data_IF_075512401690
#
_entry.id   IF_075512401690
#
_cell.length_a   1.000
_cell.length_b   1.000
_cell.length_c   1.000
_cell.angle_alpha   90.00
_cell.angle_beta   90.00
_cell.angle_gamma   90.00
#
_symmetry.space_group_name_H-M   'P 1'
#
loop_
_entity.id
_entity.type
_entity.pdbx_description
1 polymer ?
#
# COMPACT_ATOMS: atom_id res chain seq x y z
N UNK A 1 -3.39 -2.92 25.18
CA UNK A 1 -3.05 -1.56 24.18
C UNK A 1 -1.63 -2.24 23.40
N UNK A 2 -2.02 -1.96 22.42
CA UNK A 2 -0.85 -1.92 21.17
C UNK A 2 -0.01 -0.91 20.91
N UNK A 3 0.89 -0.95 21.08
CA UNK A 3 2.26 0.23 20.85
C UNK A 3 3.00 0.07 19.32
N UNK A 4 2.48 1.34 18.85
CA UNK A 4 2.85 1.12 17.28
C UNK A 4 4.11 1.55 17.15
N UNK A 5 4.71 1.98 18.31
CA UNK A 5 6.74 2.50 18.17
C UNK A 5 7.12 1.21 17.92
N UNK A 6 6.45 0.50 19.20
CA UNK A 6 7.33 -0.80 19.97
C UNK A 6 6.80 -2.01 18.53
N UNK A 7 5.77 -2.19 17.79
CA UNK A 7 5.14 -3.29 16.70
C UNK A 7 6.25 -2.57 15.79
N UNK A 8 6.24 -1.36 15.40
CA UNK A 8 7.15 -1.12 13.97
C UNK A 8 8.57 -1.47 14.33
N UNK A 9 9.21 -0.91 15.68
CA UNK A 9 10.41 -1.52 15.76
C UNK A 9 10.50 -2.94 15.28
N UNK A 10 10.25 -3.82 15.79
CA UNK A 10 10.36 -5.20 15.83
C UNK A 10 9.58 -6.03 14.53
N UNK A 11 8.92 -4.90 13.60
CA UNK A 11 8.66 -5.74 12.09
C UNK A 11 9.65 -5.03 11.09
N UNK A 12 10.40 -3.64 11.64
CA UNK A 12 11.35 -2.96 10.83
C UNK A 12 12.43 -3.58 11.10
N UNK A 13 12.61 -4.31 12.52
CA UNK A 13 13.98 -4.89 12.94
C UNK A 13 14.93 -3.85 13.10
N UNK A 14 15.07 -2.91 14.08
CA UNK A 14 15.35 -1.68 14.93
C UNK A 14 15.96 -2.07 15.96
N UNK A 15 17.54 -1.59 16.18
CA UNK A 15 17.69 -2.16 17.59
C UNK A 15 17.05 -0.60 19.03
N UNK A 16 17.29 0.56 17.97
CA UNK A 16 16.63 1.45 18.52
C UNK A 16 15.07 2.05 18.34
N UNK A 17 14.20 2.61 18.80
CA UNK A 17 13.26 3.68 18.61
C UNK A 17 13.97 4.91 17.59
N UNK A 18 14.88 5.42 18.21
CA UNK A 18 15.50 6.51 17.55
C UNK A 18 16.37 6.44 16.21
N UNK A 19 16.02 5.11 15.27
CA UNK A 19 16.28 4.70 14.01
C UNK A 19 15.15 4.69 13.73
N UNK A 20 14.04 4.49 13.46
CA UNK A 20 12.78 4.62 12.89
C UNK A 20 12.93 6.24 12.17
N UNK A 21 12.93 7.10 12.41
CA UNK A 21 12.69 7.97 11.08
C UNK A 21 13.68 7.57 10.38
N UNK A 22 14.81 6.84 10.03
CA UNK A 22 16.02 6.74 9.41
C UNK A 22 15.36 5.61 8.03
N UNK A 23 14.87 4.86 8.81
CA UNK A 23 13.99 3.52 7.87
C UNK A 23 12.93 3.77 7.51
N UNK A 24 12.08 4.91 7.75
CA UNK A 24 10.84 5.77 6.66
C UNK A 24 10.20 4.84 5.67
N UNK A 25 10.71 4.24 4.53
CA UNK A 25 10.68 3.18 3.57
C UNK A 25 10.50 2.33 3.75
N UNK A 26 10.94 1.57 5.15
CA UNK A 26 10.25 0.33 5.66
C UNK A 26 9.35 0.32 6.64
N UNK A 27 9.40 1.47 7.60
CA UNK A 27 7.79 2.16 8.30
C UNK A 27 6.76 1.92 7.04
N UNK A 28 6.87 2.37 6.48
CA UNK A 28 5.38 2.49 5.46
C UNK A 28 5.30 1.68 4.80
N UNK A 29 6.36 0.69 4.61
CA UNK A 29 5.86 -0.53 4.01
C UNK A 29 4.97 -1.44 4.99
N UNK A 30 5.72 -1.75 6.43
CA UNK A 30 4.90 -2.01 7.33
C UNK A 30 3.76 -1.31 7.45
N UNK A 31 3.65 -0.26 7.84
CA UNK A 31 2.27 0.43 7.98
C UNK A 31 1.35 0.43 6.99
N UNK A 32 1.91 0.38 5.44
CA UNK A 32 0.52 -0.48 4.67
C UNK A 32 0.16 -1.81 4.87
N UNK A 33 0.55 -2.81 5.49
CA UNK A 33 0.30 -4.24 5.80
C UNK A 33 -0.43 -3.80 7.40
N UNK A 34 -0.09 -3.15 8.40
CA UNK A 34 -0.90 -3.47 9.41
C UNK A 34 -1.95 -3.25 9.30
N UNK A 35 -2.78 -2.87 10.47
CA UNK A 35 -4.45 -2.69 10.48
C UNK A 35 -4.13 -1.59 11.31
N UNK A 36 -4.41 -0.45 11.44
CA UNK A 36 -4.13 0.87 11.47
C UNK A 36 -5.37 1.41 12.49
N UNK A 37 -6.34 0.23 12.40
CA UNK A 37 -7.50 0.57 13.33
C UNK A 37 -7.28 -0.26 14.98
N UNK A 38 -6.40 -1.05 15.19
CA UNK A 38 -6.20 -1.77 16.34
C UNK A 38 -5.28 -0.47 17.41
N UNK A 39 -4.47 0.57 16.87
CA UNK A 39 -4.35 1.31 17.25
C UNK A 39 -4.96 2.76 17.92
N UNK A 40 -4.37 3.04 19.10
CA UNK A 40 -5.18 4.51 19.12
C UNK A 40 -4.75 5.81 18.28
N UNK A 41 -5.62 6.38 17.95
CA UNK A 41 -5.51 7.78 16.88
C UNK A 41 -4.31 8.95 17.38
N UNK A 42 -4.14 9.40 18.78
CA UNK A 42 -3.37 9.60 19.33
C UNK A 42 -1.87 9.46 18.78
N UNK A 43 -1.46 7.74 19.15
CA UNK A 43 -0.21 7.45 19.20
C UNK A 43 -0.02 7.59 17.43
N UNK A 44 -0.89 7.11 16.69
CA UNK A 44 -0.62 7.32 14.93
C UNK A 44 -0.50 8.68 14.80
N UNK A 45 -0.63 9.79 15.46
CA UNK A 45 -0.51 10.71 15.45
C UNK A 45 0.80 11.39 15.25
N UNK A 46 0.90 11.03 16.77
CA UNK A 46 2.67 11.02 17.74
C UNK A 46 3.61 10.72 17.08
N UNK A 47 3.73 9.08 16.24
CA UNK A 47 4.14 8.61 15.28
C UNK A 47 4.55 8.75 14.65
N UNK A 48 3.33 9.17 13.33
CA UNK A 48 3.42 10.01 12.35
C UNK A 48 3.88 11.14 12.00
N UNK A 49 4.00 11.99 13.25
CA UNK A 49 4.94 13.53 13.28
C UNK A 49 6.55 12.75 13.61
N UNK A 50 6.88 12.09 14.43
CA UNK A 50 8.16 11.36 14.90
C UNK A 50 8.65 10.92 13.50
N UNK A 51 8.50 9.72 12.72
CA UNK A 51 9.07 9.61 11.76
C UNK A 51 8.85 10.40 10.69
N UNK A 52 7.53 10.72 10.52
CA UNK A 52 7.64 11.67 8.51
C UNK A 52 7.40 12.57 8.62
N UNK A 53 7.48 13.47 10.22
CA UNK A 53 7.29 14.97 10.37
C UNK A 53 5.60 15.43 9.87
N UNK A 54 4.79 14.66 9.79
CA UNK A 54 3.65 14.88 9.04
C UNK A 54 2.65 14.45 9.77
N UNK A 55 1.37 14.85 10.31
CA UNK A 55 0.21 14.58 10.64
C UNK A 55 -0.24 12.98 10.11
N UNK A 56 -0.90 12.42 11.24
CA UNK A 56 -1.64 10.94 10.34
C UNK A 56 -2.58 11.03 9.57
N UNK A 57 -3.42 12.32 9.84
CA UNK A 57 -4.19 12.58 8.90
C UNK A 57 -3.50 12.48 7.35
N UNK A 58 -2.23 13.09 6.63
CA UNK A 58 -1.53 13.64 5.64
C UNK A 58 -1.47 12.09 5.41
N UNK A 59 -0.64 11.28 6.20
CA UNK A 59 -0.08 10.31 5.70
C UNK A 59 -1.57 8.82 5.17
N UNK A 60 -2.40 9.14 5.91
CA UNK A 60 -3.62 8.39 5.84
C UNK A 60 -4.33 8.90 4.12
N UNK A 61 -4.47 9.88 4.18
CA UNK A 61 -4.56 10.16 2.66
C UNK A 61 -3.89 9.93 1.56
N UNK A 62 -2.39 9.83 2.11
CA UNK A 62 -1.44 9.49 0.95
C UNK A 62 -1.47 7.91 0.84
N UNK A 63 -1.60 7.05 1.71
CA UNK A 63 -2.04 5.42 1.25
C UNK A 63 -3.14 5.12 0.52
N UNK A 64 -4.34 6.10 1.18
CA UNK A 64 -6.04 5.89 0.30
C UNK A 64 -5.30 6.22 -1.10
N UNK A 65 -4.71 6.83 -1.41
CA UNK A 65 -4.79 7.62 -3.15
C UNK A 65 -3.72 7.27 -3.47
N UNK A 66 -2.24 5.99 -2.96
CA UNK A 66 -1.59 5.01 -3.34
C UNK A 66 -2.52 3.84 -3.81
N UNK A 67 -2.88 3.41 -2.89
CA UNK A 67 -3.96 2.34 -3.14
C UNK A 67 -5.37 2.13 -4.15
N UNK A 68 -5.83 3.04 -4.20
CA UNK A 68 -6.70 3.85 -5.68
C UNK A 68 -6.06 3.23 -6.84
N UNK A 69 -4.60 4.05 -7.09
CA UNK A 69 -3.80 3.99 -8.54
C UNK A 69 -3.21 2.00 -8.28
N UNK A 70 -2.75 1.28 -7.28
CA UNK A 70 -2.54 0.41 -7.56
C UNK A 70 -3.99 -0.69 -8.05
N UNK A 71 -4.77 0.06 -7.36
CA UNK A 71 -5.96 -1.01 -7.88
C UNK A 71 -6.69 -0.46 -9.50
N UNK A 72 -6.33 0.90 -9.67
CA UNK A 72 -6.43 1.06 -11.30
C UNK A 72 -5.30 0.34 -11.83
N UNK A 73 -4.20 0.23 -11.81
CA UNK A 73 -3.67 -0.43 -12.43
C UNK A 73 -3.56 -1.60 -12.82
N UNK A 74 -3.92 -2.53 -11.90
CA UNK A 74 -4.89 -3.72 -11.81
C UNK A 74 -5.69 -4.21 -13.09
N UNK A 75 -6.64 -3.34 -12.48
CA UNK A 75 -7.81 -2.91 -13.46
C UNK A 75 -7.48 -2.67 -15.12
N UNK A 76 -6.78 -1.88 -15.02
CA UNK A 76 -6.05 -1.44 -16.54
C UNK A 76 -5.52 -2.89 -17.25
N UNK A 77 -4.74 -2.97 -16.02
CA UNK A 77 -4.01 -4.45 -16.70
C UNK A 77 -4.96 -6.18 -16.58
N UNK A 78 -6.02 -6.18 -16.33
CA UNK A 78 -6.83 -6.84 -16.57
C UNK A 78 -8.18 -6.58 -17.68
N UNK A 79 -8.06 -5.26 -17.80
CA UNK A 79 -8.58 -4.63 -19.09
C UNK A 79 -7.77 -5.08 -20.93
N UNK A 80 -6.84 -5.37 -20.76
CA UNK A 80 -5.39 -5.27 -21.83
C UNK A 80 -5.59 -6.50 -21.84
N UNK A 81 -5.38 -7.70 -20.88
CA UNK A 81 -5.76 -9.21 -21.47
C UNK A 81 -6.86 -9.50 -22.04
N UNK A 82 -8.03 -8.99 -21.35
CA UNK A 82 -9.72 -9.31 -22.16
C UNK A 82 -9.58 -8.89 -23.56
N UNK A 83 -9.23 -7.67 -23.59
CA UNK A 83 -8.85 -7.07 -25.09
C UNK A 83 -8.24 -8.28 -26.47
N UNK A 84 -7.28 -8.73 -25.37
CA UNK A 84 -6.22 -9.41 -26.44
C UNK A 84 -7.13 -10.83 -26.42
N UNK A 85 -8.10 -11.39 -25.22
CA UNK A 85 -8.13 -12.76 -25.88
C UNK A 85 -9.60 -12.21 -26.74
N UNK A 86 -10.28 -11.20 -26.44
CA UNK A 86 -11.54 -10.70 -27.62
C UNK A 86 -10.73 -11.00 -29.01
N UNK A 87 -9.82 -10.33 -28.86
CA UNK A 87 -9.07 -10.16 -30.50
C UNK A 87 -8.41 -11.59 -30.76
N UNK A 88 -8.23 -12.70 -30.12
CA UNK A 88 -8.08 -14.02 -30.59
C UNK A 88 -9.21 -14.62 -30.56
N UNK A 89 -10.10 -14.54 -30.35
CA UNK A 89 -11.49 -15.04 -30.49
C UNK A 89 -11.91 -14.63 -31.86
N UNK A 90 -11.95 -13.27 -32.57
CA UNK A 90 -12.29 -13.04 -33.52
C UNK A 90 -11.23 -13.42 -34.93
N UNK A 91 -10.14 -13.62 -34.69
CA UNK A 91 -9.07 -13.93 -35.84
C UNK A 91 -9.74 -15.35 -35.43
N UNK A 92 -10.28 -16.42 -34.57
CA UNK A 92 -10.44 -17.92 -34.90
C UNK A 92 -11.83 -17.84 -35.77
N UNK A 93 -12.81 -17.44 -35.48
CA UNK A 93 -13.55 -17.08 -36.03
C UNK A 93 -14.33 -16.56 -37.41
N UNK A 94 -12.92 -15.99 -37.81
CA UNK A 94 -12.88 -15.66 -38.82
C UNK A 94 -12.32 -16.84 -40.42
N UNK A 95 -12.07 -17.44 -39.69
CA UNK A 95 -11.54 -18.72 -40.31
C UNK A 95 -12.22 -20.14 -41.10
N UNK A 96 -13.59 -19.62 -40.57
CA UNK A 96 -14.39 -20.59 -41.16
C UNK A 96 -14.82 -19.83 -42.71
N UNK A 97 -14.04 -20.77 -44.06
CA UNK A 97 -14.10 -20.11 -45.14
C UNK A 97 -14.56 -21.47 -46.04
N UNK A 98 -15.28 -21.46 -47.09
CA UNK A 98 -15.95 -22.34 -47.78
C UNK A 98 -17.13 -22.96 -47.62
#
# INVERSE_FOLDING_TARGET
MNDIFKDMQAKVGCDYLSDLPSYKRKVWHEMKRLNLADYEERQLEDFSKYVFGMSYQTIKDVMKQQKGREEQCRKQGCWWKRKEQLAKKQHHTGSTCR
#
